data_IF_283594685539
#
_entry.id   IF_283594685539
#
_cell.length_a   1.000
_cell.length_b   1.000
_cell.length_c   1.000
_cell.angle_alpha   90.00
_cell.angle_beta   90.00
_cell.angle_gamma   90.00
#
_symmetry.space_group_name_H-M   'P 1'
#
loop_
_entity.id
_entity.type
_entity.pdbx_description
1 polymer ?
#
# COMPACT_ATOMS: atom_id res chain seq x y z
N UNK A 1 12.53 -9.33 4.11
CA UNK A 1 13.14 -8.66 3.52
C UNK A 1 13.41 -7.18 3.60
N UNK A 2 14.82 -6.55 3.32
CA UNK A 2 14.72 -4.76 2.81
C UNK A 2 15.33 -4.91 2.27
N UNK A 3 14.32 -3.08 1.59
CA UNK A 3 14.67 -2.80 0.46
C UNK A 3 15.52 -1.46 0.66
N UNK A 4 16.81 -1.69 0.79
CA UNK A 4 17.66 -0.10 0.82
C UNK A 4 17.75 0.64 -0.54
N UNK A 5 17.19 2.39 -0.39
CA UNK A 5 16.79 2.61 -1.11
C UNK A 5 15.34 3.86 -1.01
N UNK A 6 15.00 5.34 -1.23
CA UNK A 6 13.89 5.82 -1.19
C UNK A 6 13.26 5.53 -1.90
N UNK A 7 11.47 4.79 -1.45
CA UNK A 7 11.02 4.40 -2.11
C UNK A 7 9.18 5.04 -1.89
N UNK A 8 8.72 5.34 -2.81
CA UNK A 8 6.70 5.83 -2.74
C UNK A 8 5.99 4.90 -2.17
N UNK A 9 5.02 5.26 -1.36
CA UNK A 9 4.15 4.46 -0.53
C UNK A 9 3.22 4.67 -0.77
N UNK A 10 2.06 4.76 -1.70
CA UNK A 10 0.71 5.05 -2.38
C UNK A 10 -0.20 5.34 -0.52
N UNK A 11 -0.54 6.31 -0.19
CA UNK A 11 -1.34 6.43 1.10
C UNK A 11 -2.66 6.00 0.66
N UNK A 12 -3.75 5.68 1.80
CA UNK A 12 -5.21 5.59 1.85
C UNK A 12 -5.60 3.97 1.17
N UNK A 13 -4.48 3.34 0.75
CA UNK A 13 -4.72 1.95 0.31
C UNK A 13 -3.68 1.72 -0.10
N UNK A 14 -4.08 0.06 -1.06
CA UNK A 14 -2.63 -0.56 -1.95
C UNK A 14 -2.87 -0.43 -3.19
N UNK A 15 -2.16 -0.29 -4.06
CA UNK A 15 -2.02 -0.03 -5.85
C UNK A 15 -1.00 -0.93 -6.34
N UNK A 16 -0.92 -1.34 -7.46
CA UNK A 16 -0.18 -2.42 -7.86
C UNK A 16 1.24 -1.57 -8.72
N UNK A 17 2.12 -1.89 -8.10
CA UNK A 17 3.46 -1.31 -8.65
C UNK A 17 3.66 -0.54 -10.09
N UNK A 18 3.13 -1.49 -11.03
CA UNK A 18 2.91 -1.01 -12.40
C UNK A 18 2.59 -0.11 -12.68
N UNK A 19 0.75 -0.09 -12.40
CA UNK A 19 -0.44 0.78 -12.16
C UNK A 19 0.53 2.32 -11.50
N UNK A 20 0.56 2.02 -10.86
CA UNK A 20 1.33 3.35 -9.61
C UNK A 20 2.32 3.67 -10.11
N UNK A 21 4.04 2.87 -10.65
CA UNK A 21 4.42 3.81 -11.37
C UNK A 21 4.26 4.52 -12.58
N UNK A 22 3.20 4.02 -13.35
CA UNK A 22 2.68 5.09 -14.73
C UNK A 22 1.87 6.08 -14.27
N UNK A 23 1.34 5.80 -13.12
CA UNK A 23 0.21 7.32 -13.02
C UNK A 23 0.54 8.07 -12.32
N UNK A 24 2.17 7.78 -11.50
CA UNK A 24 2.99 8.92 -11.04
C UNK A 24 3.91 9.52 -12.30
N UNK A 25 4.43 8.72 -12.94
CA UNK A 25 5.26 9.22 -14.40
C UNK A 25 4.13 10.35 -15.21
N UNK A 26 2.96 9.67 -15.55
CA UNK A 26 1.93 10.78 -15.68
C UNK A 26 1.65 11.92 -15.15
N UNK A 27 1.80 12.29 -14.10
CA UNK A 27 1.63 13.07 -12.71
C UNK A 27 2.72 14.36 -12.99
N UNK A 28 3.62 13.45 -13.25
CA UNK A 28 4.98 14.10 -12.64
C UNK A 28 5.33 14.77 -14.29
N UNK A 29 5.21 13.98 -15.32
CA UNK A 29 5.00 14.49 -16.55
C UNK A 29 4.35 15.62 -17.25
N UNK A 30 2.90 15.61 -16.58
CA UNK A 30 2.03 16.66 -16.53
C UNK A 30 2.26 18.06 -15.37
N UNK A 31 2.79 17.99 -14.76
CA UNK A 31 3.92 18.94 -13.60
C UNK A 31 2.74 18.97 -12.71
N UNK A 32 1.84 17.95 -12.54
CA UNK A 32 0.58 18.54 -11.55
C UNK A 32 1.05 17.76 -10.44
N UNK A 33 2.59 16.85 -10.31
CA UNK A 33 2.65 16.69 -9.23
C UNK A 33 3.77 17.24 -8.46
N UNK A 34 3.79 17.55 -6.93
CA UNK A 34 4.71 17.69 -6.30
C UNK A 34 4.72 17.67 -5.15
N UNK A 35 6.58 17.74 -4.70
CA UNK A 35 6.78 17.19 -2.61
C UNK A 35 6.14 17.91 -2.00
N UNK A 36 6.05 17.95 -1.20
CA UNK A 36 5.93 18.94 0.46
C UNK A 36 6.78 17.90 1.57
N UNK A 37 7.36 18.84 2.45
CA UNK A 37 7.28 18.46 3.78
C UNK A 37 6.09 18.52 4.54
N UNK A 38 5.85 17.88 5.26
CA UNK A 38 4.67 17.94 6.17
C UNK A 38 5.11 18.29 7.28
N UNK A 39 4.45 18.32 8.66
CA UNK A 39 4.87 19.19 10.16
C UNK A 39 5.43 17.77 10.88
N UNK A 40 5.17 16.70 10.68
CA UNK A 40 5.96 15.49 10.85
C UNK A 40 7.19 15.58 10.33
N UNK A 41 7.72 16.09 9.47
CA UNK A 41 9.13 16.04 8.97
C UNK A 41 8.68 14.68 7.27
N UNK A 42 7.72 14.34 7.73
CA UNK A 42 7.78 13.29 6.45
C UNK A 42 7.52 14.08 4.59
N UNK A 43 8.50 13.25 3.90
CA UNK A 43 8.00 14.24 2.30
C UNK A 43 6.79 13.10 1.44
N UNK A 44 5.94 14.03 1.28
CA UNK A 44 4.64 13.52 0.80
C UNK A 44 4.47 14.29 -0.73
N UNK A 45 4.11 13.45 -1.85
CA UNK A 45 4.03 13.64 -3.23
C UNK A 45 2.03 14.01 -2.98
N UNK A 46 2.24 14.92 -3.44
CA UNK A 46 0.77 15.32 -3.47
C UNK A 46 0.65 15.82 -5.01
N UNK A 47 -1.46 16.06 -5.34
CA UNK A 47 -1.08 16.52 -6.75
C UNK A 47 -2.25 17.49 -6.44
N UNK A 48 -2.73 18.23 -7.50
CA UNK A 48 -3.86 18.96 -7.79
C UNK A 48 -5.10 18.17 -8.50
N UNK A 49 -6.49 18.92 -8.12
CA UNK A 49 -7.67 18.15 -8.81
C UNK A 49 -7.32 18.82 -9.48
N UNK A 50 -7.17 18.67 -10.86
CA UNK A 50 -7.42 19.47 -12.08
C UNK A 50 -8.12 18.16 -13.15
N UNK A 51 -8.80 18.90 -14.26
CA UNK A 51 -9.60 17.73 -15.09
C UNK A 51 -8.81 17.15 -15.86
N UNK A 52 -7.82 17.65 -16.33
CA UNK A 52 -6.44 17.47 -17.22
C UNK A 52 -6.50 15.76 -16.52
N UNK A 53 -6.03 16.00 -15.43
CA UNK A 53 -5.44 14.36 -14.57
C UNK A 53 -6.52 13.72 -13.87
N UNK A 54 -8.05 13.97 -14.44
CA UNK A 54 -8.89 13.07 -13.08
C UNK A 54 -8.72 11.83 -13.68
N UNK A 55 -8.03 11.16 -14.73
CA UNK A 55 -8.24 9.65 -14.40
C UNK A 55 -6.95 9.14 -14.39
N UNK A 56 -5.59 9.57 -13.88
CA UNK A 56 -4.96 8.74 -12.92
C UNK A 56 -4.93 9.52 -11.77
N UNK A 57 -6.07 10.28 -10.93
CA UNK A 57 -6.44 10.72 -9.72
C UNK A 57 -7.58 9.96 -9.81
N UNK A 58 -8.45 9.41 -10.09
CA UNK A 58 -9.56 9.00 -9.56
C UNK A 58 -9.54 7.95 -8.76
N UNK A 59 -8.72 7.14 -8.34
CA UNK A 59 -8.30 5.99 -7.74
C UNK A 59 -8.01 6.76 -5.99
N UNK A 60 -6.98 7.78 -6.66
CA UNK A 60 -6.80 8.97 -5.10
C UNK A 60 -7.76 9.14 -4.67
N UNK A 61 -8.64 9.86 -5.35
CA UNK A 61 -10.01 11.05 -4.69
C UNK A 61 -10.46 10.03 -4.36
N UNK A 62 -10.72 9.03 -4.82
CA UNK A 62 -11.83 7.78 -4.02
C UNK A 62 -11.36 7.24 -2.91
N UNK A 63 -10.26 7.12 -2.98
CA UNK A 63 -9.25 6.56 -1.54
C UNK A 63 -9.10 7.77 -0.12
N UNK A 64 -8.93 9.35 -0.75
CA UNK A 64 -8.91 10.55 0.08
C UNK A 64 -9.98 10.51 0.86
N UNK A 65 -11.11 10.60 -0.42
CA UNK A 65 -12.71 10.88 0.18
C UNK A 65 -12.77 10.16 1.40
N UNK A 66 -12.69 8.75 1.06
CA UNK A 66 -13.09 7.57 2.18
C UNK A 66 -11.73 7.92 3.60
N UNK A 67 -11.24 7.95 3.62
CA UNK A 67 -10.01 7.88 4.56
C UNK A 67 -10.31 9.25 5.15
N UNK A 68 -10.83 10.06 4.79
CA UNK A 68 -11.08 11.59 5.62
C UNK A 68 -12.56 11.74 6.22
N UNK A 69 -13.02 11.13 5.38
CA UNK A 69 -14.87 11.05 6.20
C UNK A 69 -15.25 11.78 4.70
N UNK A 70 -15.16 12.71 3.70
CA UNK A 70 -15.63 13.74 3.09
C UNK A 70 -16.01 13.25 1.73
N UNK A 71 -17.39 14.26 1.35
CA UNK A 71 -18.45 13.66 0.36
C UNK A 71 -17.69 13.75 -1.02
N UNK A 72 -17.49 14.82 -1.21
CA UNK A 72 -16.72 15.58 -2.90
C UNK A 72 -16.03 16.25 -2.29
N UNK A 73 -14.58 16.38 -3.24
CA UNK A 73 -13.44 17.15 -3.10
C UNK A 73 -13.79 18.09 -4.30
N UNK A 74 -13.43 19.54 -3.72
CA UNK A 74 -13.12 20.29 -5.08
C UNK A 74 -12.17 20.52 -5.59
N UNK A 75 -12.30 21.38 -7.05
CA UNK A 75 -11.61 21.20 -7.86
C UNK A 75 -10.30 22.05 -7.34
N UNK A 76 -9.14 21.94 -7.63
CA UNK A 76 -7.83 22.75 -7.04
C UNK A 76 -7.45 22.50 -5.83
N UNK A 77 -8.31 21.44 -5.49
CA UNK A 77 -7.58 20.90 -4.13
C UNK A 77 -6.33 20.17 -4.00
N UNK A 78 -5.43 19.91 -2.91
CA UNK A 78 -4.50 19.57 -2.66
C UNK A 78 -4.70 17.85 -2.31
N UNK A 79 -4.40 17.10 -3.55
CA UNK A 79 -4.72 15.57 -3.11
C UNK A 79 -3.36 14.67 -2.47
N UNK A 80 -3.43 14.12 -1.15
CA UNK A 80 -2.16 13.56 -1.18
C UNK A 80 -2.04 12.00 -1.77
N UNK A 81 -0.76 11.89 -2.36
CA UNK A 81 -0.76 10.36 -3.00
C UNK A 81 -0.40 9.65 -2.35
N UNK A 82 0.85 9.73 -2.00
CA UNK A 82 1.93 8.85 -1.89
C UNK A 82 3.01 9.27 -0.55
N UNK A 83 3.56 8.92 0.30
CA UNK A 83 4.89 9.17 0.92
C UNK A 83 6.36 8.45 0.55
N UNK A 84 7.41 9.40 0.49
CA UNK A 84 8.51 9.03 0.17
C UNK A 84 8.88 8.53 1.53
N UNK A 85 9.51 7.15 1.57
CA UNK A 85 9.89 6.96 2.48
C UNK A 85 11.46 6.41 2.64
N UNK A 86 12.87 6.15 3.56
CA UNK A 86 14.17 6.18 3.14
C UNK A 86 14.33 4.57 3.22
N UNK A 87 13.37 3.51 3.98
CA UNK A 87 13.68 2.33 4.16
C UNK A 87 12.67 1.48 4.59
N UNK A 88 11.77 0.34 3.74
CA UNK A 88 10.89 -0.38 3.97
C UNK A 88 11.31 -1.40 4.57
N UNK A 89 10.20 -1.88 5.45
CA UNK A 89 10.93 -3.67 6.13
C UNK A 89 9.42 -4.74 5.54
N UNK A 90 9.56 -5.06 5.07
CA UNK A 90 8.89 -6.31 3.93
C UNK A 90 8.83 -7.67 5.11
N UNK A 91 7.48 -7.62 5.46
CA UNK A 91 7.19 -9.20 6.45
C UNK A 91 6.68 -10.04 5.09
N UNK A 92 7.33 -11.01 5.54
CA UNK A 92 7.40 -12.25 4.69
C UNK A 92 6.06 -12.61 4.16
N UNK A 93 5.52 -12.93 2.92
CA UNK A 93 4.09 -13.37 2.62
C UNK A 93 3.87 -14.52 3.19
N UNK A 94 4.40 -15.55 3.10
CA UNK A 94 4.23 -16.82 4.31
C UNK A 94 4.90 -16.92 5.02
N UNK A 95 4.29 -17.04 6.49
CA UNK A 95 5.54 -17.48 7.46
C UNK A 95 5.44 -19.24 7.71
N UNK A 96 6.18 -20.18 7.18
CA UNK A 96 5.99 -21.34 7.21
C UNK A 96 6.45 -21.80 8.48
N UNK A 97 7.36 -21.02 9.42
CA UNK A 97 7.83 -22.28 10.56
C UNK A 97 6.75 -21.65 11.07
N UNK A 98 6.11 -20.58 11.14
CA UNK A 98 4.91 -20.28 12.42
C UNK A 98 3.64 -21.19 11.97
N UNK A 99 3.80 -21.68 10.05
CA UNK A 99 2.45 -22.31 9.91
C UNK A 99 2.62 -24.11 10.23
N UNK A 100 3.46 -24.07 10.68
CA UNK A 100 4.38 -25.74 10.84
C UNK A 100 4.20 -25.76 11.85
N UNK A 101 5.01 -25.26 13.05
CA UNK A 101 4.29 -24.78 14.66
C UNK A 101 2.84 -25.03 14.63
N UNK A 102 2.25 -24.46 14.27
CA UNK A 102 0.67 -24.11 14.57
C UNK A 102 -0.02 -25.58 13.86
N UNK A 103 0.79 -26.60 13.08
CA UNK A 103 0.07 -27.49 12.27
C UNK A 103 0.56 -29.13 12.57
N UNK A 104 1.53 -29.19 13.63
CA UNK A 104 2.51 -30.47 13.57
C UNK A 104 1.51 -30.76 14.82
N UNK A 105 1.05 -30.09 16.03
CA UNK A 105 0.55 -31.02 17.02
C UNK A 105 -0.64 -31.74 16.42
N UNK A 106 -1.47 -31.39 15.83
CA UNK A 106 -3.27 -31.68 15.32
C UNK A 106 -2.62 -32.51 14.71
N UNK A 107 -1.96 -33.15 13.33
CA UNK A 107 -1.36 -33.64 12.82
C UNK A 107 -1.02 -35.36 13.56
N UNK A 108 0.16 -35.31 14.30
CA UNK A 108 0.68 -35.88 15.32
C UNK A 108 -0.28 -36.20 16.01
N UNK A 109 -1.21 -35.52 16.81
CA UNK A 109 -2.74 -36.17 17.80
C UNK A 109 -4.02 -37.23 16.13
N UNK A 110 -3.56 -37.04 15.23
CA UNK A 110 -4.79 -37.36 14.28
C UNK A 110 -3.90 -39.18 13.48
N UNK A 111 -2.41 -38.22 13.61
CA UNK A 111 -1.83 -40.20 13.39
C UNK A 111 -1.88 -40.85 14.82
N UNK A 112 -1.89 -40.70 15.82
CA UNK A 112 -1.83 -41.64 16.72
C UNK A 112 -3.56 -41.64 17.08
N UNK A 113 -4.25 -41.04 16.90
CA UNK A 113 -5.70 -41.74 17.02
C UNK A 113 -5.49 -42.64 15.65
N UNK A 114 -5.40 -42.40 14.53
CA UNK A 114 -5.08 -43.67 13.34
C UNK A 114 -4.29 -44.80 13.69
N UNK A 115 -3.46 -44.65 14.24
CA UNK A 115 -2.55 -46.01 14.57
C UNK A 115 -3.33 -46.62 15.69
N UNK A 116 -4.08 -45.64 16.66
CA UNK A 116 -4.77 -46.86 17.90
C UNK A 116 -6.04 -47.45 17.03
N UNK A 117 -6.48 -47.07 15.94
CA UNK A 117 -7.50 -47.52 15.30
C UNK A 117 -7.55 -48.60 14.28
N UNK A 118 -6.36 -48.69 13.68
CA UNK A 118 -6.12 -49.87 12.92
C UNK A 118 -4.63 -50.53 13.19
N UNK A 119 -4.66 -50.51 14.39
CA UNK A 119 -3.58 -51.61 15.80
C UNK A 119 -4.63 -51.98 16.61
#
# INVERSE_FOLDING_TARGET
GQIAGRMLIPLNGRVGRKRFKAQIAELMRGGNAYFIKNAKGNVVLMAENIKEHDRPLAGFKRRYRKAEGIKRLKRGADIPIAVLVPRVMLKKRLDIERLVVRRIPRLAASIEQQIRTVG
#
